data_IF_167130384205
#
_entry.id   IF_167130384205
#
_cell.length_a   1.000
_cell.length_b   1.000
_cell.length_c   1.000
_cell.angle_alpha   90.00
_cell.angle_beta   90.00
_cell.angle_gamma   90.00
#
_symmetry.space_group_name_H-M   'P 1'
#
loop_
_entity.id
_entity.type
_entity.pdbx_description
1 polymer ?
#
# COMPACT_ATOMS: atom_id res chain seq x y z
N UNK A 1 21.59 -13.55 17.45
CA UNK A 1 22.62 -12.36 17.54
C UNK A 1 23.26 -11.52 16.19
N UNK A 2 23.75 -12.85 15.64
CA UNK A 2 24.57 -12.59 13.54
C UNK A 2 23.28 -12.18 13.50
N UNK A 3 22.26 -12.58 13.03
CA UNK A 3 20.83 -12.03 12.07
C UNK A 3 20.52 -11.01 12.21
N UNK A 4 19.99 -10.16 13.56
CA UNK A 4 19.63 -8.84 14.27
C UNK A 4 20.76 -7.99 13.98
N UNK A 5 21.78 -8.25 14.05
CA UNK A 5 23.14 -6.86 13.78
C UNK A 5 23.16 -6.58 12.34
N UNK A 6 22.92 -7.87 11.66
CA UNK A 6 22.90 -8.06 10.14
C UNK A 6 21.63 -7.13 9.50
N UNK A 7 20.32 -7.14 9.95
CA UNK A 7 19.26 -6.45 9.84
C UNK A 7 19.29 -4.91 10.44
N UNK A 8 20.06 -4.89 11.40
CA UNK A 8 20.50 -3.53 12.54
C UNK A 8 21.78 -2.68 11.19
N UNK A 9 22.29 -3.40 10.48
CA UNK A 9 23.25 -2.58 9.98
C UNK A 9 22.82 -2.61 8.52
N UNK A 10 21.50 -2.91 8.06
CA UNK A 10 20.56 -2.59 6.63
C UNK A 10 20.30 -1.41 7.08
N UNK A 11 19.52 -0.88 8.26
CA UNK A 11 18.74 -0.28 8.75
C UNK A 11 19.59 0.66 9.32
N UNK A 12 20.84 1.19 9.33
CA UNK A 12 22.02 1.80 9.74
C UNK A 12 22.98 2.09 8.24
N UNK A 13 21.99 2.44 7.27
CA UNK A 13 22.74 3.43 6.32
C UNK A 13 22.43 4.73 6.72
N UNK A 14 22.97 6.11 6.96
CA UNK A 14 23.00 7.17 7.03
C UNK A 14 22.42 7.87 5.67
N UNK A 15 20.91 7.69 4.96
CA UNK A 15 20.53 8.72 4.52
C UNK A 15 20.91 10.07 4.75
N UNK A 16 22.08 10.57 4.45
CA UNK A 16 22.94 11.69 3.76
C UNK A 16 22.18 12.71 2.71
N UNK A 17 20.84 13.15 3.26
CA UNK A 17 19.90 13.97 2.62
C UNK A 17 20.62 15.20 3.24
N UNK A 18 21.61 15.73 2.39
CA UNK A 18 21.82 17.46 2.10
C UNK A 18 20.13 17.71 1.83
N UNK A 19 19.30 18.52 2.39
CA UNK A 19 18.15 19.20 2.36
C UNK A 19 17.73 20.01 1.58
N UNK A 20 18.43 19.58 0.30
CA UNK A 20 18.73 20.37 -0.91
C UNK A 20 17.69 19.28 -2.07
N UNK A 21 16.33 19.30 -1.86
CA UNK A 21 15.63 17.84 -2.59
C UNK A 21 14.32 18.76 -3.31
N UNK A 22 15.33 19.67 -4.53
CA UNK A 22 15.09 19.37 -5.80
C UNK A 22 14.96 18.03 -6.09
N UNK A 23 13.17 17.79 -6.78
CA UNK A 23 12.91 16.78 -7.66
C UNK A 23 13.42 17.89 -9.31
N UNK A 24 14.74 16.65 -9.38
CA UNK A 24 15.58 17.16 -10.31
C UNK A 24 15.58 16.00 -11.38
N UNK A 25 15.05 16.39 -12.49
CA UNK A 25 15.15 15.05 -13.46
C UNK A 25 15.73 16.00 -14.58
N UNK A 26 16.96 14.96 -15.20
CA UNK A 26 17.28 15.41 -16.72
C UNK A 26 15.94 14.68 -17.76
N UNK A 27 15.40 14.15 -17.67
CA UNK A 27 14.45 13.65 -18.83
C UNK A 27 12.86 14.18 -18.53
N UNK A 28 12.68 14.51 -17.58
CA UNK A 28 11.32 15.37 -17.86
C UNK A 28 11.31 16.70 -16.91
N UNK A 29 10.95 17.87 -17.28
CA UNK A 29 10.01 18.92 -16.88
C UNK A 29 10.00 19.03 -15.23
N UNK A 30 10.09 19.70 -14.74
CA UNK A 30 9.43 19.53 -12.84
C UNK A 30 7.57 19.40 -13.47
N UNK A 31 6.98 20.36 -14.29
CA UNK A 31 5.58 20.01 -14.44
C UNK A 31 5.29 18.71 -15.02
N UNK A 32 5.90 17.94 -15.80
CA UNK A 32 5.79 17.05 -16.19
C UNK A 32 5.98 15.45 -15.64
N UNK A 33 7.39 15.67 -14.39
CA UNK A 33 7.51 14.94 -13.49
C UNK A 33 6.58 14.68 -12.40
N UNK A 34 5.98 16.11 -12.55
CA UNK A 34 4.90 16.28 -11.02
C UNK A 34 3.78 15.75 -11.79
N UNK A 35 2.83 15.80 -13.38
CA UNK A 35 2.24 15.22 -13.81
C UNK A 35 2.51 13.63 -13.79
N UNK A 36 3.33 13.21 -14.06
CA UNK A 36 3.82 11.70 -14.08
C UNK A 36 3.58 10.88 -12.62
N UNK A 37 4.39 11.51 -11.83
CA UNK A 37 3.95 11.28 -10.27
C UNK A 37 2.17 11.26 -9.68
N UNK A 38 1.49 12.46 -10.44
CA UNK A 38 0.14 12.09 -10.26
C UNK A 38 -0.33 11.25 -11.01
N UNK A 39 -0.22 10.78 -12.51
CA UNK A 39 -1.03 9.76 -13.22
C UNK A 39 -0.36 8.33 -12.48
N UNK A 40 0.44 8.39 -11.76
CA UNK A 40 0.79 6.93 -10.94
C UNK A 40 0.02 7.03 -9.13
N UNK A 41 -0.48 8.11 -9.41
CA UNK A 41 -1.44 8.42 -7.98
C UNK A 41 -0.59 8.82 -7.20
N UNK A 42 0.43 9.37 -7.17
CA UNK A 42 1.69 9.35 -6.13
C UNK A 42 2.02 11.00 -5.66
N UNK A 43 0.43 12.02 -6.07
CA UNK A 43 0.53 13.46 -6.11
C UNK A 43 1.03 13.83 -5.21
N UNK A 44 0.96 13.48 -3.32
CA UNK A 44 1.04 14.34 -2.48
C UNK A 44 2.74 13.30 -1.79
N UNK A 45 3.27 12.69 -2.74
CA UNK A 45 4.69 11.71 -2.00
C UNK A 45 6.03 13.07 -2.37
N UNK A 46 6.75 12.81 -1.71
CA UNK A 46 8.20 13.23 -2.19
C UNK A 46 8.56 12.48 -2.50
N UNK A 47 9.98 12.34 -3.93
CA UNK A 47 10.34 11.27 -4.21
C UNK A 47 12.13 12.31 -4.62
N UNK A 48 12.70 11.10 -3.78
CA UNK A 48 14.20 11.38 -3.68
C UNK A 48 15.26 10.86 -5.21
N UNK A 49 15.81 11.63 -6.08
CA UNK A 49 16.59 10.90 -7.02
C UNK A 49 18.00 9.73 -6.29
N UNK A 50 17.80 8.73 -6.55
CA UNK A 50 18.74 7.34 -6.16
C UNK A 50 19.55 7.12 -6.86
N UNK A 51 19.33 7.42 -8.21
CA UNK A 51 20.18 6.93 -9.69
C UNK A 51 20.10 7.64 -10.55
N UNK A 52 20.75 8.13 -11.40
CA UNK A 52 21.03 8.74 -12.81
C UNK A 52 22.20 8.08 -13.64
N UNK A 53 21.53 7.09 -14.57
CA UNK A 53 22.49 6.43 -15.84
C UNK A 53 23.91 7.92 -15.67
N UNK A 54 23.33 8.90 -16.02
CA UNK A 54 24.44 9.96 -16.56
C UNK A 54 25.29 10.34 -15.82
N UNK A 55 25.04 10.24 -14.22
CA UNK A 55 25.88 10.72 -12.64
C UNK A 55 26.65 9.44 -12.77
N UNK A 56 25.80 8.64 -12.45
CA UNK A 56 26.82 7.31 -11.83
C UNK A 56 26.71 5.94 -12.45
N UNK A 57 27.03 5.94 -13.76
CA UNK A 57 27.18 5.26 -14.77
C UNK A 57 26.14 4.01 -15.03
N UNK A 58 26.13 3.47 -15.75
CA UNK A 58 25.26 2.58 -16.90
C UNK A 58 25.19 0.89 -16.72
N UNK A 59 26.26 0.60 -15.97
CA UNK A 59 26.76 -0.79 -15.58
C UNK A 59 25.18 -1.21 -14.57
N UNK A 60 24.97 -2.12 -14.83
CA UNK A 60 24.62 -3.27 -13.49
C UNK A 60 24.78 -2.67 -12.35
N UNK A 61 25.94 -3.14 -12.31
CA UNK A 61 27.15 -2.65 -10.79
C UNK A 61 26.55 -1.37 -10.30
N UNK A 62 26.59 -0.65 -11.20
CA UNK A 62 25.99 1.01 -10.97
C UNK A 62 24.69 1.35 -9.98
N UNK A 63 23.87 0.54 -10.95
CA UNK A 63 22.07 0.60 -10.69
C UNK A 63 22.15 -0.28 -9.21
N UNK A 64 22.38 -1.50 -9.11
CA UNK A 64 22.52 -2.49 -8.01
C UNK A 64 23.37 -1.57 -6.95
N UNK A 65 24.61 -1.09 -6.89
CA UNK A 65 24.49 -0.33 -5.51
C UNK A 65 24.69 0.48 -5.06
N UNK A 66 23.62 1.73 -5.74
CA UNK A 66 22.77 2.72 -5.43
C UNK A 66 21.58 2.46 -5.29
N UNK A 67 20.51 1.43 -5.90
CA UNK A 67 19.18 0.82 -5.92
C UNK A 67 18.93 -0.40 -4.84
N UNK A 68 19.79 -1.52 -4.69
CA UNK A 68 19.85 -2.69 -4.17
C UNK A 68 18.80 -2.46 -2.13
N UNK A 69 18.09 -2.97 -1.83
CA UNK A 69 17.76 -2.75 -0.88
C UNK A 69 16.43 -1.22 -0.50
N UNK A 70 16.34 -1.14 -1.86
CA UNK A 70 15.46 0.05 -1.86
C UNK A 70 14.22 -0.52 -2.31
N UNK A 71 12.88 0.01 -1.58
CA UNK A 71 11.38 -0.22 -2.03
C UNK A 71 11.08 1.04 -2.22
N UNK A 72 9.67 1.14 -2.78
CA UNK A 72 9.07 2.08 -3.56
C UNK A 72 9.47 2.60 -4.22
N UNK A 73 10.04 2.35 -5.31
CA UNK A 73 11.10 3.16 -6.46
C UNK A 73 9.87 3.24 -7.59
N UNK A 74 10.27 4.50 -8.33
CA UNK A 74 9.71 4.85 -9.53
C UNK A 74 11.20 5.13 -10.73
N UNK A 75 11.39 4.05 -11.13
CA UNK A 75 11.96 4.04 -12.30
C UNK A 75 11.78 4.72 -13.54
N UNK A 76 12.49 5.93 -14.38
CA UNK A 76 11.91 6.94 -15.66
C UNK A 76 13.16 6.26 -16.48
N UNK A 77 12.55 6.23 -17.88
CA UNK A 77 13.65 5.99 -19.15
C UNK A 77 13.48 6.47 -19.84
N UNK A 78 14.19 7.01 -20.71
CA UNK A 78 14.36 7.98 -21.94
C UNK A 78 15.20 6.97 -23.36
N UNK A 79 14.44 7.12 -24.14
CA UNK A 79 15.21 6.30 -25.23
C UNK A 79 16.15 7.15 -26.05
N UNK A 80 16.59 6.82 -27.15
CA UNK A 80 17.16 7.51 -28.23
C UNK A 80 16.03 8.13 -29.23
N UNK A 81 15.34 7.59 -29.39
CA UNK A 81 14.35 8.10 -29.82
C UNK A 81 13.08 9.04 -29.16
N UNK A 82 13.48 9.00 -28.30
CA UNK A 82 12.28 9.94 -26.93
C UNK A 82 11.10 9.93 -26.81
N UNK A 83 11.52 8.55 -26.55
CA UNK A 83 10.50 7.43 -25.55
C UNK A 83 10.75 7.87 -24.08
N UNK A 84 9.34 8.19 -23.04
CA UNK A 84 9.69 8.06 -21.77
C UNK A 84 8.45 7.18 -21.26
N UNK A 85 8.98 6.19 -20.60
CA UNK A 85 8.13 5.47 -19.94
C UNK A 85 8.89 4.27 -18.66
N UNK A 86 8.40 3.59 -17.90
CA UNK A 86 9.84 2.95 -16.88
C UNK A 86 8.14 2.18 -15.90
N UNK A 87 8.65 2.29 -14.61
CA UNK A 87 7.73 1.23 -14.04
C UNK A 87 7.83 2.12 -12.65
N UNK A 88 6.67 1.60 -11.32
CA UNK A 88 6.99 1.73 -9.67
C UNK A 88 7.12 0.17 -9.29
N UNK A 89 7.76 0.24 -8.37
CA UNK A 89 7.49 -1.32 -8.02
C UNK A 89 7.57 -0.64 -6.08
N UNK A 90 6.86 -0.96 -5.34
CA UNK A 90 6.43 -1.31 -3.61
C UNK A 90 7.57 -2.57 -3.36
N UNK A 91 8.43 -3.60 -4.21
CA UNK A 91 9.31 -4.46 -3.25
C UNK A 91 10.87 -3.94 -3.64
N UNK A 92 11.35 -4.82 -2.61
CA UNK A 92 12.80 -4.43 -2.73
C UNK A 92 13.17 -4.74 -3.75
N UNK A 93 14.54 -3.96 -4.33
CA UNK A 93 15.96 -4.22 -5.22
C UNK A 93 16.85 -4.87 -4.81
N UNK A 94 17.06 -6.23 -4.97
CA UNK A 94 18.19 -7.19 -5.05
C UNK A 94 19.34 -7.66 -6.08
N UNK A 95 20.42 -8.18 -6.02
CA UNK A 95 21.04 -9.19 -6.89
C UNK A 95 20.59 -10.77 -6.88
N UNK A 96 19.80 -10.98 -5.84
CA UNK A 96 19.68 -12.30 -5.70
C UNK A 96 19.29 -13.80 -6.15
N UNK A 97 18.69 -12.87 -7.71
CA UNK A 97 18.36 -13.54 -8.61
C UNK A 97 17.03 -14.28 -8.48
N UNK A 98 15.95 -14.43 -9.20
CA UNK A 98 14.33 -14.50 -9.07
C UNK A 98 13.40 -13.36 -8.95
N UNK A 99 12.23 -14.45 -9.20
CA UNK A 99 10.84 -13.09 -9.27
C UNK A 99 10.80 -12.57 -7.63
N UNK A 100 10.02 -11.44 -7.57
CA UNK A 100 9.58 -10.59 -6.27
C UNK A 100 8.39 -10.17 -6.46
N UNK A 101 7.47 -10.97 -5.59
CA UNK A 101 6.12 -10.40 -5.44
C UNK A 101 6.08 -8.92 -5.16
N UNK A 102 5.23 -8.40 -5.72
CA UNK A 102 4.51 -6.81 -5.66
C UNK A 102 2.80 -6.91 -6.13
N UNK A 103 1.79 -6.75 -5.80
CA UNK A 103 0.46 -6.64 -6.42
C UNK A 103 0.03 -5.24 -6.76
N UNK A 104 1.06 -4.18 -6.46
CA UNK A 104 1.06 -2.97 -6.71
C UNK A 104 1.73 -2.62 -8.02
N UNK A 105 3.05 -2.92 -8.54
CA UNK A 105 3.81 -2.80 -9.43
C UNK A 105 2.98 -2.60 -10.69
N UNK A 106 3.60 -1.49 -11.59
CA UNK A 106 2.89 -1.04 -12.80
C UNK A 106 3.88 -0.69 -13.13
N UNK A 107 3.66 -0.69 -14.46
CA UNK A 107 4.47 -0.45 -15.64
C UNK A 107 3.49 0.69 -16.38
N UNK A 108 4.51 2.25 -16.96
CA UNK A 108 3.89 3.53 -17.17
C UNK A 108 4.58 3.81 -18.86
N UNK A 109 3.66 4.43 -19.58
CA UNK A 109 4.27 5.01 -20.75
C UNK A 109 4.22 6.79 -20.88
N UNK A 110 4.74 7.37 -20.77
CA UNK A 110 4.47 8.47 -20.45
C UNK A 110 4.55 9.44 -22.26
N UNK A 111 5.87 9.53 -22.46
CA UNK A 111 5.97 10.18 -24.16
C UNK A 111 5.93 8.29 -24.93
N UNK A 112 4.89 8.15 -25.90
CA UNK A 112 5.46 7.08 -27.31
C UNK A 112 4.49 7.34 -28.27
N UNK A 113 5.09 6.48 -29.40
CA UNK A 113 4.95 6.50 -30.78
C UNK A 113 3.18 7.04 -31.21
N UNK A 114 2.37 6.87 -29.65
CA UNK A 114 1.14 7.11 -29.95
C UNK A 114 0.68 8.59 -29.12
N UNK A 115 1.64 8.97 -28.84
CA UNK A 115 1.38 10.21 -27.61
C UNK A 115 -0.02 10.34 -26.85
N UNK A 116 0.23 8.69 -25.94
CA UNK A 116 -0.97 8.77 -24.85
C UNK A 116 -0.19 8.35 -23.76
N UNK A 117 -0.24 8.53 -22.52
CA UNK A 117 0.05 8.26 -21.36
C UNK A 117 -0.95 7.24 -21.13
N UNK A 118 -0.41 6.11 -20.62
CA UNK A 118 -0.97 4.61 -20.02
C UNK A 118 -0.64 4.40 -18.96
N UNK A 119 -1.05 3.37 -17.92
CA UNK A 119 -0.33 2.82 -17.11
C UNK A 119 -1.32 1.00 -17.33
N UNK A 120 -0.26 -0.09 -17.21
CA UNK A 120 -0.30 -1.01 -16.97
C UNK A 120 -0.20 -1.80 -15.42
N UNK A 121 -0.87 -2.08 -15.05
CA UNK A 121 -1.30 -2.74 -13.77
C UNK A 121 -0.79 -4.31 -13.91
N UNK A 122 -0.32 -4.48 -12.49
CA UNK A 122 0.40 -6.20 -12.81
C UNK A 122 -0.64 -7.04 -12.27
N UNK A 123 -1.13 -7.85 -13.35
CA UNK A 123 -1.84 -8.79 -13.25
C UNK A 123 -1.35 -10.34 -12.77
N UNK A 124 -0.13 -10.48 -12.92
CA UNK A 124 0.32 -11.43 -12.10
C UNK A 124 1.70 -11.31 -10.96
N UNK A 125 1.03 -10.80 -9.88
CA UNK A 125 2.03 -10.18 -8.85
C UNK A 125 3.35 -11.18 -8.39
N UNK A 126 3.11 -12.26 -8.44
CA UNK A 126 4.07 -13.11 -7.94
C UNK A 126 5.33 -12.68 -9.26
N UNK A 127 5.43 -12.45 -10.35
CA UNK A 127 5.82 -12.46 -10.85
C UNK A 127 6.28 -10.84 -11.41
N UNK A 128 6.55 -10.22 -10.14
CA UNK A 128 5.79 -8.62 -10.74
C UNK A 128 7.73 -7.92 -11.17
N UNK A 129 8.76 -8.03 -10.57
CA UNK A 129 9.93 -7.71 -10.50
C UNK A 129 10.87 -8.52 -10.81
N UNK A 130 11.65 -8.92 -11.47
CA UNK A 130 12.84 -10.02 -11.89
C UNK A 130 14.20 -9.21 -11.30
N UNK A 131 14.93 -9.51 -10.25
CA UNK A 131 16.00 -9.16 -9.47
C UNK A 131 17.19 -9.83 -10.18
N UNK A 132 17.90 -9.63 -11.32
CA UNK A 132 19.15 -10.30 -11.33
C UNK A 132 20.14 -9.72 -11.42
N UNK A 133 21.83 -10.00 -10.93
CA UNK A 133 22.58 -8.97 -10.72
C UNK A 133 23.49 -8.82 -11.64
N UNK A 134 22.80 -9.22 -12.94
CA UNK A 134 24.07 -8.13 -14.04
C UNK A 134 22.55 -7.63 -15.03
N UNK A 135 22.11 -7.23 -14.64
CA UNK A 135 20.97 -6.67 -15.81
C UNK A 135 20.55 -5.22 -14.31
N UNK A 136 19.92 -3.74 -14.94
CA UNK A 136 19.13 -3.20 -14.85
C UNK A 136 17.95 -3.34 -13.70
N UNK A 137 16.97 -2.68 -13.70
CA UNK A 137 15.95 -2.68 -13.28
C UNK A 137 14.97 -3.68 -14.37
N UNK A 138 14.20 -4.59 -13.88
CA UNK A 138 13.33 -5.23 -14.82
C UNK A 138 11.79 -5.68 -14.00
N UNK A 139 11.68 -5.69 -14.56
CA UNK A 139 9.62 -5.48 -14.93
C UNK A 139 9.31 -6.74 -15.06
N UNK A 140 8.17 -7.58 -14.71
CA UNK A 140 8.18 -8.93 -15.30
C UNK A 140 8.72 -9.99 -15.64
N UNK A 141 8.22 -10.86 -16.74
CA UNK A 141 9.04 -11.42 -17.43
C UNK A 141 9.36 -10.85 -18.79
N UNK A 142 10.07 -10.21 -18.97
CA UNK A 142 10.87 -9.47 -19.80
C UNK A 142 9.66 -8.21 -20.46
N UNK A 143 8.89 -7.70 -19.36
CA UNK A 143 7.65 -6.57 -19.43
C UNK A 143 8.45 -5.91 -20.10
N UNK A 144 9.26 -5.17 -19.20
CA UNK A 144 10.32 -4.28 -19.61
C UNK A 144 11.61 -4.70 -18.72
N UNK A 145 12.72 -4.87 -19.65
CA UNK A 145 14.31 -5.52 -19.00
C UNK A 145 15.31 -4.19 -19.90
N UNK A 146 15.92 -3.64 -18.45
CA UNK A 146 17.35 -2.88 -18.92
C UNK A 146 18.64 -3.90 -18.66
N UNK A 147 19.60 -3.68 -19.99
CA UNK A 147 20.30 -4.68 -19.87
C UNK A 147 21.73 -3.65 -19.55
N UNK A 148 22.68 -4.48 -18.59
CA UNK A 148 24.18 -3.77 -18.10
C UNK A 148 24.81 -3.01 -19.80
N UNK A 149 25.13 -2.14 -19.42
CA UNK A 149 25.26 -0.99 -20.32
C UNK A 149 24.48 -0.72 -21.46
N UNK A 150 23.08 -0.38 -20.74
CA UNK A 150 21.87 -0.29 -21.75
C UNK A 150 22.33 1.22 -22.29
N UNK A 151 23.73 2.28 -22.11
CA UNK A 151 23.27 2.91 -23.34
C UNK A 151 24.48 3.05 -24.11
N UNK A 152 25.09 1.56 -24.58
CA UNK A 152 26.16 1.19 -25.21
C UNK A 152 25.42 0.01 -26.40
N UNK A 153 24.52 -0.66 -25.95
CA UNK A 153 23.45 -1.35 -26.73
C UNK A 153 22.32 -1.86 -27.25
N UNK A 154 21.77 -2.58 -27.61
CA UNK A 154 20.51 -2.36 -28.26
C UNK A 154 20.09 -4.29 -27.20
N UNK A 155 20.14 -4.73 -26.12
CA UNK A 155 20.15 -5.54 -25.37
C UNK A 155 18.61 -5.22 -24.10
N UNK A 156 18.85 -3.97 -24.13
CA UNK A 156 17.44 -3.73 -23.49
C UNK A 156 16.28 -3.78 -24.52
N UNK A 157 14.51 -4.10 -23.77
CA UNK A 157 13.94 -5.07 -24.13
C UNK A 157 12.34 -4.40 -23.40
N UNK A 158 11.20 -4.42 -24.47
CA UNK A 158 10.36 -4.58 -23.55
C UNK A 158 8.94 -5.25 -24.75
N UNK A 159 8.12 -5.99 -23.67
CA UNK A 159 7.42 -7.23 -23.92
C UNK A 159 5.86 -7.40 -23.42
N UNK A 160 5.21 -6.01 -23.41
CA UNK A 160 4.31 -5.90 -22.67
C UNK A 160 3.59 -7.24 -22.60
N UNK A 161 2.63 -7.76 -21.57
CA UNK A 161 1.87 -8.73 -22.17
C UNK A 161 1.77 -9.98 -21.18
N UNK A 162 2.85 -10.29 -20.44
CA UNK A 162 3.26 -11.05 -19.32
C UNK A 162 2.81 -11.39 -18.31
N UNK A 163 3.15 -10.27 -17.45
CA UNK A 163 2.81 -10.03 -15.95
C UNK A 163 2.08 -8.69 -16.35
N UNK A 164 2.25 -7.78 -17.07
CA UNK A 164 1.98 -6.17 -17.35
C UNK A 164 0.56 -6.40 -18.10
N UNK A 165 -0.33 -6.47 -18.04
CA UNK A 165 -1.46 -6.34 -19.04
C UNK A 165 -2.21 -5.34 -19.96
N UNK A 166 -2.39 -4.93 -20.81
CA UNK A 166 -3.30 -4.24 -21.29
C UNK A 166 -4.51 -5.02 -22.06
N UNK A 167 -5.84 -4.36 -22.00
CA UNK A 167 -6.87 -4.84 -22.97
C UNK A 167 -6.51 -5.27 -24.51
N UNK A 168 -5.82 -4.44 -24.91
CA UNK A 168 -5.50 -4.03 -26.95
C UNK A 168 -4.07 -5.00 -26.90
N UNK A 169 -3.37 -5.76 -26.69
CA UNK A 169 -2.31 -6.44 -26.84
C UNK A 169 -1.76 -7.75 -26.10
N UNK A 170 -1.76 -8.77 -27.03
CA UNK A 170 -1.56 -10.40 -26.44
C UNK A 170 -0.14 -10.67 -26.32
N UNK A 171 0.41 -11.41 -25.26
CA UNK A 171 1.62 -11.56 -25.53
C UNK A 171 2.78 -12.44 -25.89
N UNK A 172 3.86 -11.17 -26.52
CA UNK A 172 4.87 -11.82 -27.81
C UNK A 172 4.31 -11.26 -28.85
N UNK A 173 3.24 -10.30 -28.74
CA UNK A 173 2.67 -9.52 -30.61
C UNK A 173 3.62 -8.48 -30.98
N UNK A 174 3.45 -8.47 -31.92
CA UNK A 174 4.46 -7.04 -32.58
C UNK A 174 4.33 -5.63 -32.06
N UNK A 175 3.13 -5.89 -31.31
CA UNK A 175 2.48 -4.65 -30.90
C UNK A 175 2.96 -4.48 -29.54
N UNK A 176 2.87 -5.71 -28.80
CA UNK A 176 3.60 -5.89 -27.40
C UNK A 176 4.89 -5.34 -27.67
N UNK A 177 5.86 -5.98 -28.54
CA UNK A 177 6.83 -5.60 -28.57
C UNK A 177 7.62 -4.16 -29.13
N UNK A 178 6.38 -3.43 -29.61
CA UNK A 178 6.96 -2.30 -30.68
C UNK A 178 6.12 -1.18 -29.86
N UNK A 179 5.49 -1.27 -28.59
CA UNK A 179 4.44 -0.27 -27.77
C UNK A 179 5.24 0.79 -27.23
N UNK A 180 6.11 0.40 -26.55
CA UNK A 180 6.83 1.36 -25.65
C UNK A 180 7.61 2.41 -26.01
N UNK A 181 7.96 1.56 -27.67
CA UNK A 181 9.54 2.07 -27.82
C UNK A 181 9.67 2.48 -29.65
N UNK A 182 8.68 1.65 -30.04
CA UNK A 182 8.65 1.66 -31.49
C UNK A 182 9.23 0.56 -31.70
N UNK A 183 10.29 -0.26 -31.00
CA UNK A 183 11.04 -1.51 -31.17
C UNK A 183 11.10 -2.78 -30.32
N UNK A 184 11.23 -3.59 -30.38
CA UNK A 184 11.03 -4.82 -29.47
C UNK A 184 12.75 -4.33 -28.59
N UNK A 185 13.57 -3.96 -29.36
CA UNK A 185 15.34 -4.21 -28.54
C UNK A 185 15.46 -2.36 -28.29
N UNK A 186 16.24 -1.58 -27.54
CA UNK A 186 16.21 -0.63 -27.67
C UNK A 186 17.40 0.25 -27.03
N UNK A 187 18.13 0.88 -26.93
CA UNK A 187 18.97 2.02 -26.17
C UNK A 187 18.67 3.04 -25.43
N UNK A 188 19.20 3.17 -24.09
CA UNK A 188 18.78 4.02 -23.07
C UNK A 188 19.65 4.99 -22.95
N UNK A 189 19.14 5.83 -23.12
CA UNK A 189 19.47 7.64 -23.14
C UNK A 189 19.81 7.96 -21.75
N UNK A 190 18.66 7.99 -21.09
CA UNK A 190 18.68 8.35 -19.61
C UNK A 190 17.98 7.17 -18.87
N UNK A 191 18.07 7.38 -17.88
CA UNK A 191 17.17 6.64 -16.62
C UNK A 191 17.83 6.95 -15.07
N UNK A 192 16.60 7.42 -14.84
CA UNK A 192 16.22 7.71 -13.52
C UNK A 192 15.42 6.85 -12.27
N UNK A 193 15.65 6.73 -11.17
CA UNK A 193 15.51 6.16 -10.31
C UNK A 193 15.31 6.68 -8.80
N UNK A 194 13.73 6.86 -8.56
CA UNK A 194 13.59 7.79 -7.56
C UNK A 194 12.99 7.07 -6.20
N UNK A 195 13.23 6.96 -5.17
CA UNK A 195 12.62 6.54 -4.00
C UNK A 195 11.70 6.99 -3.03
N UNK A 196 10.28 6.78 -2.72
CA UNK A 196 9.76 7.68 -1.68
C UNK A 196 10.83 8.37 -0.75
N UNK A 197 10.08 9.74 -0.31
CA UNK A 197 10.84 9.51 0.84
C UNK A 197 9.83 8.99 2.27
N UNK A 198 10.87 8.32 2.97
CA UNK A 198 10.33 8.05 4.64
C UNK A 198 10.48 9.35 5.39
N UNK A 199 8.86 10.13 5.15
CA UNK A 199 8.81 11.14 5.96
C UNK A 199 9.04 10.84 7.36
N UNK A 200 9.72 11.58 8.84
CA UNK A 200 9.35 10.74 9.72
C UNK A 200 7.71 11.49 9.88
N UNK A 201 7.32 11.23 10.53
CA UNK A 201 6.34 11.95 12.31
C UNK A 201 7.00 13.31 12.52
N UNK A 202 5.45 14.06 12.05
CA UNK A 202 5.83 15.31 12.94
C UNK A 202 5.90 14.96 14.20
N UNK A 203 6.00 16.44 15.15
CA UNK A 203 5.79 15.72 16.73
C UNK A 203 4.49 16.48 16.86
N UNK A 204 3.62 17.36 16.41
CA UNK A 204 2.60 17.77 16.21
C UNK A 204 1.71 16.22 15.78
N UNK A 205 1.91 15.63 14.67
CA UNK A 205 1.02 14.18 14.60
C UNK A 205 1.56 13.30 15.33
N UNK A 206 2.56 13.41 15.92
CA UNK A 206 2.62 12.52 17.19
C UNK A 206 1.96 12.43 18.66
N UNK A 207 2.08 13.68 19.00
CA UNK A 207 0.99 14.15 20.18
C UNK A 207 -0.22 13.78 19.89
N UNK A 208 -1.07 14.41 18.20
CA UNK A 208 -2.53 14.31 18.25
C UNK A 208 -2.80 12.80 17.95
N UNK A 209 -1.89 11.68 17.50
CA UNK A 209 -1.74 10.58 17.70
C UNK A 209 -1.67 9.83 19.21
N UNK A 210 -1.19 9.87 19.76
CA UNK A 210 -0.80 10.01 21.34
C UNK A 210 -2.52 10.00 22.05
N UNK A 211 -2.66 11.04 21.77
CA UNK A 211 -4.39 11.89 22.49
C UNK A 211 -5.37 10.88 21.69
N UNK A 212 -5.53 10.74 20.44
CA UNK A 212 -6.38 9.55 19.84
C UNK A 212 -6.42 8.45 20.26
N UNK A 213 -5.68 7.65 20.42
CA UNK A 213 -4.82 6.37 20.96
C UNK A 213 -4.36 5.93 21.91
N UNK A 214 -4.47 6.66 23.09
CA UNK A 214 -4.12 6.58 24.14
C UNK A 214 -2.90 5.64 24.30
N UNK A 215 -2.05 5.72 23.40
CA UNK A 215 -0.75 4.97 22.91
C UNK A 215 0.23 6.16 23.19
N UNK A 216 1.78 5.49 23.71
CA UNK A 216 2.71 6.04 23.74
C UNK A 216 3.87 6.40 22.61
N UNK A 217 4.47 7.80 22.26
CA UNK A 217 5.15 8.32 21.21
C UNK A 217 6.10 6.85 20.43
N UNK A 218 6.96 5.96 21.52
CA UNK A 218 7.70 4.51 21.11
C UNK A 218 6.31 3.74 20.14
N UNK A 219 5.24 3.30 20.71
CA UNK A 219 4.19 2.76 20.25
C UNK A 219 4.26 2.81 18.70
N UNK A 220 3.75 4.33 18.57
CA UNK A 220 3.15 5.29 17.67
C UNK A 220 4.48 4.86 16.18
N UNK A 221 5.68 5.16 16.62
CA UNK A 221 6.79 5.32 16.03
C UNK A 221 6.93 3.74 15.27
N UNK A 222 6.69 2.51 16.13
CA UNK A 222 7.27 0.95 15.63
C UNK A 222 5.86 1.01 14.50
N UNK A 223 4.49 1.52 14.64
CA UNK A 223 3.60 1.19 14.04
C UNK A 223 4.06 1.83 12.50
N UNK A 224 4.22 3.35 12.95
CA UNK A 224 4.59 4.06 11.71
C UNK A 224 6.16 3.56 10.79
N UNK A 225 6.79 2.63 11.56
CA UNK A 225 8.00 2.37 10.28
C UNK A 225 7.54 1.03 9.97
N UNK A 226 6.95 0.34 10.69
CA UNK A 226 5.94 -1.02 10.24
C UNK A 226 5.33 -0.63 9.09
N UNK A 227 4.22 0.54 9.28
CA UNK A 227 3.18 0.95 7.86
C UNK A 227 4.20 1.49 6.96
N UNK A 228 5.06 2.32 6.80
CA UNK A 228 5.68 2.84 5.69
C UNK A 228 6.53 1.59 4.96
N UNK A 229 7.22 0.29 5.85
CA UNK A 229 7.47 -0.72 4.92
C UNK A 229 6.70 -1.24 4.33
N UNK A 230 5.33 -1.42 4.28
CA UNK A 230 4.17 -2.24 3.82
C UNK A 230 3.30 -1.11 2.89
N UNK A 231 2.82 0.19 3.33
CA UNK A 231 2.42 0.85 2.76
C UNK A 231 2.87 1.37 1.08
N UNK A 232 1.92 1.34 0.53
CA UNK A 232 2.35 2.25 -1.04
C UNK A 232 1.74 3.13 -0.82
N UNK A 233 2.46 4.53 -1.51
CA UNK A 233 2.19 4.99 -1.23
C UNK A 233 1.55 6.10 -0.24
N UNK A 234 2.18 5.53 0.98
CA UNK A 234 1.94 5.62 2.42
C UNK A 234 -0.06 5.69 2.60
N UNK A 235 -0.27 4.49 1.93
CA UNK A 235 -1.55 3.86 1.73
C UNK A 235 -1.35 2.54 1.76
N UNK A 236 -2.40 2.11 2.59
CA UNK A 236 -2.90 0.30 2.35
C UNK A 236 -4.40 0.08 1.58
N UNK A 237 -4.04 -0.81 0.66
CA UNK A 237 -5.36 -0.74 0.35
C UNK A 237 -6.34 -1.29 1.39
N UNK A 238 -7.69 -1.60 1.37
CA UNK A 238 -8.16 -1.47 2.59
C UNK A 238 -8.55 -3.41 2.65
N UNK A 239 -8.77 -3.96 1.06
CA UNK A 239 -9.12 -5.39 0.71
C UNK A 239 -7.26 -5.97 1.69
N UNK A 240 -6.47 -5.57 1.54
CA UNK A 240 -5.20 -6.28 2.06
C UNK A 240 -5.04 -6.33 3.83
N UNK A 241 -5.13 -5.06 4.16
CA UNK A 241 -5.48 -5.34 5.18
C UNK A 241 -6.78 -5.78 6.02
N UNK A 242 -7.92 -5.68 5.66
CA UNK A 242 -9.37 -6.98 6.18
C UNK A 242 -8.30 -8.39 5.79
N UNK A 243 -7.80 -8.83 4.83
CA UNK A 243 -6.94 -9.55 4.41
C UNK A 243 -5.78 -10.15 5.29
N UNK A 244 -5.12 -9.38 5.87
CA UNK A 244 -3.92 -9.73 6.92
C UNK A 244 -4.78 -9.81 8.01
N UNK A 245 -5.49 -9.17 8.12
CA UNK A 245 -6.39 -9.18 10.31
C UNK A 245 -7.17 -10.38 9.93
N UNK A 246 -7.82 -11.00 8.89
CA UNK A 246 -7.98 -12.06 8.65
C UNK A 246 -7.20 -13.50 9.31
N UNK A 247 -5.63 -13.28 8.06
CA UNK A 247 -4.72 -14.52 8.23
C UNK A 247 -4.30 -14.17 9.88
N UNK A 248 -4.78 -13.42 10.31
CA UNK A 248 -3.80 -13.08 12.23
C UNK A 248 -4.61 -13.94 12.39
N UNK A 249 -5.64 -13.84 12.44
CA UNK A 249 -7.11 -14.68 13.29
C UNK A 249 -7.26 -16.39 12.78
N UNK A 250 -6.15 -16.73 13.51
CA UNK A 250 -6.07 -18.28 12.87
C UNK A 250 -6.63 -19.15 13.01
N UNK A 251 -8.26 -18.79 13.47
CA UNK A 251 -9.50 -19.97 14.21
C UNK A 251 -10.61 -20.04 13.20
N UNK A 252 -10.23 -19.57 11.77
CA UNK A 252 -11.67 -19.44 11.18
C UNK A 252 -11.78 -20.67 10.79
N UNK A 253 -13.08 -21.41 10.95
CA UNK A 253 -12.98 -22.88 10.25
C UNK A 253 -14.42 -23.35 9.04
N UNK A 254 -14.91 -22.30 9.18
CA UNK A 254 -15.92 -22.06 7.80
C UNK A 254 -15.74 -20.87 6.91
N UNK A 255 -16.38 -21.35 5.67
CA UNK A 255 -16.41 -20.39 4.57
C UNK A 255 -17.44 -19.01 5.14
N UNK A 256 -19.03 -19.73 5.59
CA UNK A 256 -19.47 -18.54 6.40
C UNK A 256 -19.04 -17.45 7.21
N UNK A 257 -18.25 -18.00 8.35
CA UNK A 257 -17.51 -17.25 9.34
C UNK A 257 -16.64 -16.28 8.40
N UNK A 258 -15.64 -16.35 7.62
CA UNK A 258 -14.54 -15.65 7.04
C UNK A 258 -15.67 -14.67 5.86
N UNK A 259 -16.72 -14.76 5.23
CA UNK A 259 -17.13 -13.96 4.73
C UNK A 259 -17.63 -12.80 5.43
N UNK A 260 -18.20 -13.56 6.88
CA UNK A 260 -19.12 -13.11 7.86
C UNK A 260 -17.89 -11.49 8.24
N UNK A 261 -16.53 -12.36 9.30
CA UNK A 261 -15.48 -11.38 9.37
C UNK A 261 -15.05 -10.65 8.06
N UNK A 262 -14.80 -10.58 6.76
CA UNK A 262 -14.82 -10.00 5.99
C UNK A 262 -16.03 -8.89 5.71
N UNK A 263 -16.86 -9.41 6.05
CA UNK A 263 -17.96 -8.24 5.67
C UNK A 263 -17.99 -6.97 7.12
N UNK A 264 -17.83 -7.49 8.27
CA UNK A 264 -17.65 -6.70 9.67
C UNK A 264 -16.39 -5.96 9.33
N UNK A 265 -14.95 -5.90 9.12
CA UNK A 265 -14.51 -5.55 9.26
C UNK A 265 -13.90 -4.50 7.90
N UNK A 266 -14.72 -4.71 6.75
CA UNK A 266 -14.63 -3.78 5.78
C UNK A 266 -15.36 -3.03 5.68
N UNK A 267 -16.52 -3.13 7.09
CA UNK A 267 -17.64 -1.85 7.45
C UNK A 267 -16.82 -1.07 8.13
N UNK A 268 -16.53 -1.91 8.95
CA UNK A 268 -15.31 -1.29 10.55
C UNK A 268 -14.58 -0.42 9.60
N UNK A 269 -13.96 -0.59 8.60
CA UNK A 269 -12.54 0.28 7.84
C UNK A 269 -12.74 1.33 7.30
N UNK A 270 -14.21 1.15 6.35
CA UNK A 270 -14.67 2.48 5.78
C UNK A 270 -15.51 3.53 6.30
N UNK A 271 -15.62 2.82 7.97
CA UNK A 271 -15.92 4.05 8.65
C UNK A 271 -14.78 5.33 8.94
N UNK A 272 -13.36 4.71 9.09
CA UNK A 272 -11.99 5.50 8.86
C UNK A 272 -11.75 6.03 7.52
N UNK A 273 -11.82 5.56 6.43
CA UNK A 273 -11.56 5.50 5.65
C UNK A 273 -12.34 7.10 4.84
N UNK A 274 -11.70 8.43 5.59
CA UNK A 274 -12.74 9.52 5.36
C UNK A 274 -12.47 10.12 4.02
N UNK A 275 -11.91 9.93 3.26
CA UNK A 275 -11.78 10.10 1.88
C UNK A 275 -12.71 9.33 0.96
N UNK A 276 -12.98 8.30 1.49
CA UNK A 276 -14.03 7.32 0.64
C UNK A 276 -12.66 6.50 -0.85
N UNK A 277 -11.33 6.68 -0.63
CA UNK A 277 -10.69 6.15 -1.41
C UNK A 277 -10.17 4.56 -1.61
N UNK A 278 -10.66 3.86 -0.78
CA UNK A 278 -10.77 2.40 -0.74
C UNK A 278 -9.14 2.07 0.03
N UNK A 279 -8.26 3.25 0.28
CA UNK A 279 -6.89 2.96 0.58
C UNK A 279 -7.10 3.57 1.92
N UNK A 280 -6.33 3.09 3.00
CA UNK A 280 -5.96 3.94 4.29
C UNK A 280 -4.69 4.46 4.34
N UNK A 281 -4.55 6.06 4.83
CA UNK A 281 -3.42 6.75 5.09
C UNK A 281 -2.94 6.17 6.25
N UNK A 282 -1.97 6.52 6.93
CA UNK A 282 -1.39 6.48 8.21
C UNK A 282 -2.33 6.69 9.14
N UNK A 283 -2.96 7.61 9.36
CA UNK A 283 -3.75 8.37 10.39
C UNK A 283 -5.32 7.57 10.70
N UNK A 284 -5.49 7.00 9.17
CA UNK A 284 -6.65 5.82 9.16
C UNK A 284 -6.09 4.86 9.70
N UNK A 285 -5.28 4.34 9.39
CA UNK A 285 -4.67 2.73 9.41
C UNK A 285 -4.67 2.82 11.27
N UNK A 286 -3.85 3.73 11.86
CA UNK A 286 -3.33 3.58 12.70
C UNK A 286 -4.80 3.63 14.21
N UNK A 287 -5.69 4.05 13.52
CA UNK A 287 -6.79 4.03 14.75
C UNK A 287 -7.16 2.60 14.82
N UNK A 288 -7.39 2.50 13.35
CA UNK A 288 -7.99 1.07 13.36
C UNK A 288 -7.71 -0.18 14.05
N UNK A 289 -6.17 -0.11 13.44
CA UNK A 289 -4.49 -0.74 13.71
C UNK A 289 -4.59 -1.01 15.74
N UNK A 290 -4.68 -0.03 16.35
CA UNK A 290 -4.82 -0.23 17.80
C UNK A 290 -6.36 -1.17 18.25
N UNK A 291 -7.15 -0.59 17.67
CA UNK A 291 -8.33 -1.52 18.05
C UNK A 291 -8.29 -3.00 18.00
N UNK A 292 -7.77 -3.36 16.70
CA UNK A 292 -7.56 -4.85 16.79
C UNK A 292 -6.16 -5.43 16.85
N UNK A 293 -5.69 -4.53 17.79
CA UNK A 293 -4.08 -5.08 18.09
C UNK A 293 -4.30 -6.10 19.75
N UNK A 294 -5.54 -5.41 19.97
CA UNK A 294 -5.55 -6.43 21.39
C UNK A 294 -5.74 -8.04 20.96
N UNK A 295 -5.00 -8.23 21.85
CA UNK A 295 -4.66 -10.20 21.80
C UNK A 295 -5.68 -11.33 21.94
N UNK A 296 -6.05 -11.64 21.16
CA UNK A 296 -7.06 -13.37 21.22
C UNK A 296 -8.44 -13.01 20.52
N UNK A 297 -8.93 -14.13 19.94
CA UNK A 297 -10.17 -14.28 19.23
C UNK A 297 -11.49 -14.02 19.81
N UNK A 298 -11.62 -13.95 21.13
CA UNK A 298 -12.75 -12.91 22.19
C UNK A 298 -12.34 -11.49 22.54
N UNK A 299 -11.02 -11.03 22.21
CA UNK A 299 -10.88 -9.74 22.04
C UNK A 299 -10.68 -9.07 21.14
N UNK A 300 -10.78 -9.85 20.10
CA UNK A 300 -11.15 -8.86 18.84
C UNK A 300 -12.32 -8.68 18.39
N UNK A 301 -13.37 -9.85 18.70
CA UNK A 301 -14.96 -9.41 18.27
C UNK A 301 -15.69 -8.68 19.45
N UNK A 302 -14.69 -8.61 20.93
CA UNK A 302 -15.03 -7.70 21.47
C UNK A 302 -14.73 -6.38 21.38
N UNK A 303 -13.69 -5.98 20.74
CA UNK A 303 -13.31 -4.82 20.34
C UNK A 303 -14.04 -4.20 19.67
N UNK A 304 -14.27 -5.20 18.41
CA UNK A 304 -15.56 -4.92 17.25
C UNK A 304 -17.15 -4.41 17.91
N UNK A 305 -17.59 -4.71 19.10
CA UNK A 305 -18.51 -4.40 19.37
C UNK A 305 -18.27 -3.16 20.70
N UNK A 306 -17.19 -2.79 20.97
CA UNK A 306 -16.53 -1.86 21.99
C UNK A 306 -16.73 -0.38 20.84
N UNK A 307 -16.19 -0.56 19.51
CA UNK A 307 -16.14 -0.12 18.74
C UNK A 307 -17.63 0.43 18.14
N UNK A 308 -18.59 -0.76 17.65
CA UNK A 308 -19.99 -0.29 17.31
C UNK A 308 -20.59 0.62 18.81
N UNK A 309 -20.47 0.13 19.89
CA UNK A 309 -21.02 1.44 20.85
C UNK A 309 -20.23 2.12 20.98
N UNK A 310 -19.32 2.37 20.74
CA UNK A 310 -18.44 3.70 20.52
C UNK A 310 -18.98 4.46 19.00
N UNK A 311 -19.39 3.89 18.29
CA UNK A 311 -20.14 5.08 16.96
C UNK A 311 -21.27 4.98 17.25
N UNK A 312 -21.89 4.18 18.39
CA UNK A 312 -23.52 4.38 18.34
C UNK A 312 -23.77 5.54 19.51
N UNK A 313 -23.05 6.00 20.48
CA UNK A 313 -22.95 6.64 21.89
C UNK A 313 -22.31 8.23 21.27
N UNK A 314 -23.38 8.61 20.67
CA UNK A 314 -22.88 9.88 19.78
C UNK A 314 -22.69 11.32 21.00
N UNK A 315 -23.38 11.34 21.72
CA UNK A 315 -23.03 12.36 23.41
C UNK A 315 -21.66 11.87 23.73
N UNK A 316 -21.13 10.80 23.85
CA UNK A 316 -20.41 9.82 24.71
C UNK A 316 -20.99 9.95 26.26
N UNK A 317 -21.93 9.53 26.18
CA UNK A 317 -22.66 9.73 27.59
C UNK A 317 -22.11 8.17 28.68
N UNK A 318 -21.39 7.61 27.65
CA UNK A 318 -20.94 5.80 28.07
C UNK A 318 -22.15 5.29 28.36
N UNK A 319 -23.36 5.28 27.49
CA UNK A 319 -24.44 4.49 27.55
C UNK A 319 -25.47 4.59 26.03
N UNK A 320 -26.32 3.77 25.72
CA UNK A 320 -26.95 4.01 24.66
C UNK A 320 -28.74 3.82 24.91
N UNK A 321 -29.13 4.89 24.47
CA UNK A 321 -30.33 5.15 24.59
C UNK A 321 -31.15 4.28 23.19
N UNK A 322 -32.32 4.45 23.19
CA UNK A 322 -32.83 3.16 22.31
C UNK A 322 -32.60 3.99 20.43
N UNK A 323 -32.88 5.45 20.54
CA UNK A 323 -32.87 6.08 19.55
C UNK A 323 -31.44 5.73 18.80
N UNK A 324 -30.18 5.70 19.77
CA UNK A 324 -29.02 5.24 19.14
C UNK A 324 -28.94 3.98 18.76
N UNK A 325 -29.14 2.96 19.26
CA UNK A 325 -29.82 1.61 19.00
C UNK A 325 -29.98 2.31 17.71
N UNK A 326 -31.28 2.42 17.37
CA UNK A 326 -32.17 2.14 16.27
C UNK A 326 -31.12 2.97 15.44
N UNK A 327 -30.90 3.82 15.14
CA UNK A 327 -29.95 4.47 14.07
C UNK A 327 -28.35 3.67 14.01
N UNK A 328 -27.68 2.75 14.73
CA UNK A 328 -26.79 1.59 14.51
C UNK A 328 -27.49 0.69 13.96
N UNK A 329 -28.77 0.22 14.50
CA UNK A 329 -29.02 -0.55 13.53
C UNK A 329 -29.81 -0.84 12.39
N UNK A 330 -30.38 0.54 12.10
CA UNK A 330 -30.27 0.91 11.14
C UNK A 330 -29.22 1.28 9.50
N UNK A 331 -27.83 1.99 10.45
CA UNK A 331 -26.66 2.01 9.88
C UNK A 331 -26.22 0.26 9.13
N UNK A 332 -26.03 -0.63 10.41
CA UNK A 332 -25.50 -1.81 10.29
C UNK A 332 -26.67 -2.96 10.19
N UNK A 333 -27.74 -3.53 9.38
CA UNK A 333 -28.40 -4.33 9.25
C UNK A 333 -28.24 -5.61 9.34
N UNK A 334 -27.56 -5.31 8.22
CA UNK A 334 -26.95 -7.11 7.60
C UNK A 334 -26.08 -7.77 9.08
N UNK A 335 -25.43 -6.81 10.18
CA UNK A 335 -24.66 -7.63 11.16
C UNK A 335 -25.32 -7.74 12.10
N UNK A 336 -26.49 -6.43 12.42
CA UNK A 336 -26.91 -6.28 13.83
C UNK A 336 -28.12 -6.95 14.46
N UNK A 337 -28.98 -7.34 12.66
CA UNK A 337 -30.19 -8.29 12.96
C UNK A 337 -29.83 -9.72 12.80
N UNK A 338 -28.93 -10.15 12.98
CA UNK A 338 -28.55 -11.91 13.28
C UNK A 338 -28.89 -12.33 14.53
N UNK A 339 -29.31 -13.69 14.37
CA UNK A 339 -29.75 -14.40 16.03
C UNK A 339 -30.41 -13.69 17.02
N UNK A 340 -31.48 -12.47 16.58
CA UNK A 340 -32.15 -11.97 17.45
C UNK A 340 -31.46 -11.14 18.15
N UNK A 341 -30.01 -10.86 17.77
CA UNK A 341 -28.97 -9.67 18.46
C UNK A 341 -29.65 -8.34 18.40
N UNK A 342 -30.84 -7.56 17.28
CA UNK A 342 -31.30 -6.22 17.11
C UNK A 342 -32.67 -6.82 18.74
N UNK A 343 -33.05 -7.51 18.54
CA UNK A 343 -34.53 -7.68 19.00
C UNK A 343 -33.73 -7.60 21.16
N UNK A 344 -32.78 -8.22 21.41
CA UNK A 344 -32.36 -9.04 22.70
C UNK A 344 -31.83 -7.21 22.68
N UNK A 345 -31.02 -6.17 21.84
CA UNK A 345 -30.44 -5.28 22.19
C UNK A 345 -31.62 -4.55 22.91
N UNK A 346 -32.78 -4.10 22.26
CA UNK A 346 -34.14 -3.47 22.53
C UNK A 346 -34.97 -3.79 23.82
N UNK A 347 -34.63 -5.37 23.83
CA UNK A 347 -35.55 -5.88 24.98
C UNK A 347 -34.79 -5.54 26.44
N UNK A 348 -33.25 -5.35 26.83
CA UNK A 348 -32.28 -5.19 27.38
C UNK A 348 -32.41 -3.81 28.24
N UNK A 349 -32.58 -2.60 26.94
CA UNK A 349 -33.00 -1.22 26.80
C UNK A 349 -34.64 -0.60 27.49
N UNK A 350 -35.24 -1.78 27.51
CA UNK A 350 -36.52 -1.51 27.43
C UNK A 350 -37.06 -2.13 28.87
N UNK A 351 -36.02 -3.10 29.12
CA UNK A 351 -36.22 -3.35 30.41
C UNK A 351 -35.57 -3.06 31.55
N UNK A 352 -34.41 -2.27 31.23
CA UNK A 352 -33.74 -1.43 31.93
C UNK A 352 -34.41 -0.34 32.73
N UNK A 353 -34.41 0.21 34.54
CA UNK A 353 -34.97 0.77 35.08
C UNK A 353 -34.80 2.52 34.44
N UNK A 354 -33.61 2.84 33.69
CA UNK A 354 -32.98 4.16 33.01
C UNK A 354 -33.52 4.29 31.56
N UNK A 355 -33.93 2.93 31.22
CA UNK A 355 -33.78 3.24 29.97
C UNK A 355 -32.22 3.21 28.93
N UNK A 356 -31.37 2.76 29.76
CA UNK A 356 -29.85 3.11 28.86
C UNK A 356 -29.69 1.74 28.80
N UNK A 357 -28.54 1.29 27.93
CA UNK A 357 -27.33 0.33 27.81
C UNK A 357 -26.13 0.67 28.22
N UNK A 358 -25.46 0.19 28.93
CA UNK A 358 -24.05 -0.01 29.58
C UNK A 358 -23.13 -0.71 28.14
N UNK A 359 -22.14 0.19 28.31
CA UNK A 359 -21.13 -0.47 27.54
C UNK A 359 -20.70 -1.71 27.61
N UNK A 360 -20.69 -2.35 28.91
CA UNK A 360 -20.50 -3.87 29.24
C UNK A 360 -21.93 -4.80 29.10
N UNK A 361 -23.25 -4.48 29.21
CA UNK A 361 -24.34 -4.97 28.92
C UNK A 361 -24.36 -5.14 27.46
N UNK A 362 -23.88 -4.03 26.48
CA UNK A 362 -23.94 -4.29 25.02
C UNK A 362 -22.74 -5.27 24.66
N UNK A 363 -21.56 -5.27 25.30
CA UNK A 363 -20.82 -6.17 25.00
C UNK A 363 -20.81 -7.66 25.86
N UNK A 364 -21.70 -7.77 26.57
CA UNK A 364 -22.45 -9.43 27.17
C UNK A 364 -22.90 -9.92 25.77
N UNK A 365 -23.64 -9.33 24.82
CA UNK A 365 -24.51 -9.68 23.84
C UNK A 365 -23.53 -10.30 22.87
N UNK A 366 -22.48 -10.55 22.99
CA UNK A 366 -20.99 -11.16 21.86
C UNK A 366 -21.30 -12.32 21.59
N UNK A 367 -21.98 -13.45 22.40
CA UNK A 367 -22.00 -14.84 22.03
C UNK A 367 -23.12 -14.84 21.13
N UNK A 368 -24.32 -13.86 21.08
CA UNK A 368 -25.14 -13.69 19.99
C UNK A 368 -24.97 -13.09 18.46
N UNK A 369 -24.20 -12.36 18.63
CA UNK A 369 -23.51 -11.88 17.63
C UNK A 369 -22.28 -12.23 16.31
N UNK A 370 -21.63 -13.31 16.93
CA UNK A 370 -20.82 -14.42 16.28
C UNK A 370 -21.03 -15.60 17.26
#
# INVERSE_FOLDING_TARGET
NDSVQKLQAKIERPVNSDPKAHISSTILTENELRDLISLVKFKDQKWYLMYRGSRDGFMSENFHHKCDGLSNTLTIIETENKAVFGGFTGACWSKDGGFVQDQYSLIFSYFNTLNKKLIFECSRSLEAIYCQPNSGPSFGYNDLFISNECNKNFDSSSHIGYSYCNTVNSYNSEESKTFLTGSANFKVAEIEVYTKACEKLSHDKIKLLCEKTGKNTKQIQEVYDAFNAVAINGQIKLDLFVSFLIRKNQNIETEKELKEMESILRFVFESFDEDNSGHLDFFEFIQCYFIFEAKNRKNCQKAILEFLFDLADKDKSQSLEIEEINELLKKFPNILNRNNFASNLKDKVNLSSNKLLTKNEFCELLDLLF
#
